data_IF_689412860800
#
_entry.id   IF_689412860800
#
_cell.length_a   1.000
_cell.length_b   1.000
_cell.length_c   1.000
_cell.angle_alpha   90.00
_cell.angle_beta   90.00
_cell.angle_gamma   90.00
#
_symmetry.space_group_name_H-M   'P 1'
#
loop_
_entity.id
_entity.type
_entity.pdbx_description
1 polymer ?
#
# COMPACT_ATOMS: atom_id res chain seq x y z
N UNK A 1 13.08 23.79 41.54
CA UNK A 1 11.75 24.06 40.80
C UNK A 1 11.97 22.96 40.08
N UNK A 2 10.59 21.79 40.45
CA UNK A 2 10.92 20.40 39.07
C UNK A 2 9.59 20.94 37.97
N UNK A 3 10.49 20.72 37.26
CA UNK A 3 10.10 20.73 35.83
C UNK A 3 8.81 20.44 35.99
N UNK A 4 7.62 21.51 35.40
CA UNK A 4 6.42 20.74 35.10
C UNK A 4 6.49 20.06 33.75
N UNK A 5 6.56 18.50 33.94
CA UNK A 5 5.90 17.60 32.66
C UNK A 5 4.73 18.03 32.00
N UNK A 6 5.24 19.03 31.01
CA UNK A 6 3.98 18.77 30.30
C UNK A 6 3.52 17.95 29.94
N UNK A 7 2.47 17.17 30.83
CA UNK A 7 1.38 15.85 29.67
C UNK A 7 0.53 16.78 29.11
N UNK A 8 1.46 17.49 27.71
CA UNK A 8 0.54 17.30 26.46
C UNK A 8 0.77 16.13 25.95
N UNK A 9 -0.94 15.89 26.21
CA UNK A 9 -1.88 14.73 25.35
C UNK A 9 -1.21 14.62 24.08
N UNK A 10 -0.34 13.60 23.90
CA UNK A 10 0.67 13.36 22.64
C UNK A 10 -0.85 13.22 21.24
N UNK A 11 -0.69 14.04 20.33
CA UNK A 11 -2.03 13.75 19.23
C UNK A 11 -1.19 13.24 18.31
N UNK A 12 -2.17 12.23 17.26
CA UNK A 12 -1.57 11.69 16.06
C UNK A 12 -2.96 12.37 15.49
N UNK A 13 -2.37 12.08 13.99
CA UNK A 13 -3.64 12.31 12.83
C UNK A 13 -2.90 11.58 11.66
N UNK A 14 -3.75 12.25 10.76
CA UNK A 14 -3.38 11.89 9.24
C UNK A 14 -3.18 12.91 8.30
N UNK A 15 -2.52 13.46 7.75
CA UNK A 15 -2.19 14.10 6.21
C UNK A 15 -2.29 13.65 5.16
N UNK A 16 -3.10 14.19 4.44
CA UNK A 16 -3.30 13.99 3.05
C UNK A 16 -4.42 14.64 1.71
N UNK A 17 -4.78 15.02 1.08
CA UNK A 17 -5.59 15.10 0.16
C UNK A 17 -6.32 14.65 -1.26
N UNK A 18 -7.80 14.26 -1.12
CA UNK A 18 -8.89 14.43 -0.10
C UNK A 18 -8.47 13.49 0.95
N UNK A 19 -8.93 13.54 2.04
CA UNK A 19 -9.14 12.54 3.23
C UNK A 19 -10.08 12.69 3.59
N UNK A 20 -11.40 13.25 4.01
CA UNK A 20 -12.40 13.45 4.50
C UNK A 20 -13.14 12.24 4.95
N UNK A 21 -13.09 11.02 3.82
CA UNK A 21 -13.98 9.84 3.43
C UNK A 21 -12.93 8.50 4.56
N UNK A 22 -11.65 9.36 4.78
CA UNK A 22 -10.58 8.26 5.49
C UNK A 22 -11.34 7.49 6.79
N UNK A 23 -11.20 5.77 6.95
CA UNK A 23 -11.33 5.50 8.18
C UNK A 23 -10.49 5.06 9.44
N UNK A 24 -9.03 5.92 8.65
CA UNK A 24 -8.17 5.92 10.15
C UNK A 24 -8.43 6.26 11.18
N UNK A 25 -9.24 7.62 11.49
CA UNK A 25 -9.82 8.20 12.56
C UNK A 25 -10.56 7.06 13.87
N UNK A 26 -11.42 6.15 12.92
CA UNK A 26 -12.02 5.34 13.59
C UNK A 26 -11.69 3.96 13.50
N UNK A 27 -10.28 3.52 12.91
CA UNK A 27 -9.67 2.42 13.38
C UNK A 27 -8.95 2.62 14.66
N UNK A 28 -7.87 4.25 14.53
CA UNK A 28 -7.46 4.46 16.05
C UNK A 28 -8.04 4.68 16.96
N UNK A 29 -9.54 5.16 16.65
CA UNK A 29 -10.16 4.86 18.43
C UNK A 29 -10.47 3.84 18.71
N UNK A 30 -10.80 2.84 17.54
CA UNK A 30 -10.68 1.54 18.57
C UNK A 30 -9.80 0.65 18.71
N UNK A 31 -8.56 1.28 18.66
CA UNK A 31 -7.17 0.55 18.57
C UNK A 31 -6.64 0.77 20.03
N UNK A 32 -6.97 2.16 20.71
CA UNK A 32 -6.84 2.80 21.37
C UNK A 32 -7.59 2.81 22.31
N UNK A 33 -8.91 2.77 22.41
CA UNK A 33 -10.52 2.74 22.95
C UNK A 33 -10.93 4.12 23.42
N UNK A 34 -10.82 5.45 22.23
CA UNK A 34 -10.77 6.38 21.97
C UNK A 34 -9.84 7.42 24.03
N UNK A 35 -8.37 6.61 23.93
CA UNK A 35 -7.53 7.58 24.90
C UNK A 35 -6.73 8.60 24.47
N UNK A 36 -7.04 8.92 22.39
CA UNK A 36 -6.06 9.92 22.73
C UNK A 36 -6.35 10.19 20.96
N UNK A 37 -6.24 11.34 20.78
CA UNK A 37 -6.70 12.02 20.12
C UNK A 37 -5.97 12.09 18.81
N UNK A 38 -6.77 11.76 17.38
CA UNK A 38 -6.51 11.79 16.05
C UNK A 38 -7.71 12.61 15.21
N UNK A 39 -6.70 13.49 14.76
CA UNK A 39 -7.33 14.29 13.27
C UNK A 39 -6.87 13.79 12.10
N UNK A 40 -7.86 14.03 11.10
CA UNK A 40 -7.55 14.60 10.04
C UNK A 40 -7.17 16.17 9.59
N UNK A 41 -5.97 15.80 9.05
CA UNK A 41 -5.37 17.32 8.57
C UNK A 41 -5.33 16.86 7.13
N UNK A 42 -6.72 17.41 6.31
CA UNK A 42 -7.01 18.15 4.90
C UNK A 42 -6.41 19.35 4.45
N UNK A 43 -5.65 19.35 4.28
CA UNK A 43 -4.72 20.64 3.98
C UNK A 43 -4.16 19.85 2.34
N UNK A 44 -4.37 20.83 1.38
CA UNK A 44 -3.92 20.62 0.09
C UNK A 44 -2.64 20.64 -0.30
N UNK A 45 -1.99 21.74 0.18
CA UNK A 45 -0.30 22.21 0.55
C UNK A 45 0.32 21.32 1.51
N UNK A 46 1.32 20.20 1.13
CA UNK A 46 1.86 19.66 1.40
C UNK A 46 3.36 20.01 2.64
N UNK A 47 3.54 21.57 2.51
CA UNK A 47 4.62 22.45 3.35
C UNK A 47 4.10 23.06 5.29
N UNK A 48 2.41 22.96 4.47
CA UNK A 48 1.63 23.54 5.54
C UNK A 48 1.07 22.56 6.16
N UNK A 49 0.53 21.14 5.81
CA UNK A 49 0.11 20.26 6.69
C UNK A 49 1.29 19.59 7.43
N UNK A 50 3.01 19.44 6.52
CA UNK A 50 3.79 19.41 7.41
C UNK A 50 4.33 20.29 8.80
N UNK A 51 4.24 21.26 8.79
CA UNK A 51 4.33 22.36 9.40
C UNK A 51 2.87 22.71 10.36
N UNK A 52 2.20 22.09 10.51
CA UNK A 52 1.26 21.74 11.22
C UNK A 52 1.72 20.20 12.38
N UNK A 53 2.00 19.18 11.48
CA UNK A 53 2.86 18.31 12.11
C UNK A 53 4.04 18.68 13.37
N UNK A 54 4.76 19.58 12.43
CA UNK A 54 5.79 19.67 13.59
C UNK A 54 5.37 20.54 14.87
N UNK A 55 4.11 21.40 14.87
CA UNK A 55 3.81 22.12 15.61
C UNK A 55 2.40 21.41 16.84
N UNK A 56 1.61 20.69 16.59
CA UNK A 56 1.17 20.01 17.34
C UNK A 56 0.89 18.46 17.49
N UNK A 57 1.87 18.35 16.87
CA UNK A 57 1.68 16.00 17.08
C UNK A 57 2.55 15.37 17.04
N UNK A 58 2.77 14.54 17.76
CA UNK A 58 4.20 13.25 18.29
C UNK A 58 4.16 12.86 17.37
N UNK A 59 3.43 11.96 16.48
CA UNK A 59 3.05 10.90 15.07
C UNK A 59 2.32 11.34 14.49
N UNK A 60 2.56 11.34 13.19
CA UNK A 60 1.31 11.47 12.15
C UNK A 60 1.29 10.55 11.06
N UNK A 61 -0.14 9.85 10.72
CA UNK A 61 0.36 9.29 9.08
C UNK A 61 0.33 9.91 8.18
N UNK A 62 1.08 9.37 6.75
CA UNK A 62 0.48 9.98 5.56
C UNK A 62 -0.18 8.89 4.96
N UNK A 63 -0.86 10.14 3.75
CA UNK A 63 -1.43 9.31 2.76
C UNK A 63 -1.27 9.99 1.63
N UNK A 64 -1.67 9.56 0.28
CA UNK A 64 -1.50 10.49 -0.88
C UNK A 64 -2.40 12.11 -0.78
N UNK A 65 -1.49 12.47 -1.64
CA UNK A 65 -0.21 12.71 -2.39
C UNK A 65 0.79 12.50 -1.75
N UNK A 66 1.13 12.49 -0.68
CA UNK A 66 2.12 13.28 0.20
C UNK A 66 3.46 12.06 0.54
N UNK A 67 3.32 10.96 0.50
CA UNK A 67 4.24 9.57 1.11
C UNK A 67 5.41 10.06 0.18
N UNK A 68 5.55 10.35 -0.95
CA UNK A 68 6.71 10.88 -1.57
C UNK A 68 7.46 12.09 -0.50
N UNK A 69 6.99 12.94 -0.98
CA UNK A 69 7.20 14.57 0.05
C UNK A 69 7.60 14.46 1.42
N UNK A 70 7.05 13.64 2.50
CA UNK A 70 7.11 13.13 3.66
C UNK A 70 8.31 12.18 4.43
N UNK A 71 8.63 11.49 2.93
CA UNK A 71 9.96 10.96 2.98
C UNK A 71 11.64 11.68 2.93
N UNK A 72 10.94 12.84 1.74
CA UNK A 72 12.08 13.65 1.31
C UNK A 72 12.26 14.50 3.07
N UNK A 73 11.48 14.47 4.05
CA UNK A 73 11.47 15.43 4.99
C UNK A 73 12.03 14.57 5.98
N UNK A 74 12.48 13.47 5.94
CA UNK A 74 12.69 12.17 7.39
C UNK A 74 14.79 12.44 7.30
N UNK A 75 14.59 12.49 8.73
CA UNK A 75 16.09 12.70 9.06
C UNK A 75 16.44 11.21 9.22
N UNK A 76 15.58 10.63 9.60
CA UNK A 76 16.35 8.58 9.80
C UNK A 76 14.98 7.74 8.81
N UNK A 77 15.09 7.12 8.29
CA UNK A 77 14.60 6.29 7.77
C UNK A 77 14.56 5.02 7.82
N UNK A 78 13.72 4.11 8.28
CA UNK A 78 13.84 2.92 8.16
C UNK A 78 14.36 2.06 6.84
N UNK A 79 15.07 0.61 7.35
CA UNK A 79 14.95 -0.21 5.43
C UNK A 79 14.23 -0.26 4.47
N UNK A 80 12.52 -0.83 5.14
CA UNK A 80 11.69 -1.14 4.75
C UNK A 80 11.08 0.20 3.86
N UNK A 81 11.18 1.59 4.97
CA UNK A 81 11.00 2.64 4.11
C UNK A 81 11.89 3.32 3.17
N UNK A 82 13.20 3.01 3.45
CA UNK A 82 14.07 3.24 2.33
C UNK A 82 13.95 2.67 1.28
N UNK A 83 14.16 1.49 1.46
CA UNK A 83 13.37 0.77 -0.10
C UNK A 83 12.11 0.64 -0.62
N UNK A 84 10.94 1.43 -0.50
CA UNK A 84 9.62 1.70 -0.93
C UNK A 84 9.89 3.04 -1.31
N UNK A 85 10.98 3.86 -0.83
CA UNK A 85 10.91 5.32 -1.43
C UNK A 85 10.15 6.46 -0.93
N UNK A 86 8.81 5.85 -0.20
CA UNK A 86 8.08 6.42 0.44
C UNK A 86 7.52 6.79 2.30
N UNK A 87 6.82 7.07 2.34
CA UNK A 87 6.43 6.65 4.11
C UNK A 87 5.00 6.96 4.22
N UNK A 88 4.41 6.21 4.86
CA UNK A 88 3.14 6.38 5.77
C UNK A 88 3.02 6.67 6.84
N UNK A 89 4.66 7.28 7.97
CA UNK A 89 4.12 7.73 8.96
C UNK A 89 5.50 8.64 9.63
N UNK A 90 5.28 9.52 10.37
CA UNK A 90 6.23 10.27 10.54
C UNK A 90 6.60 10.16 11.93
N UNK A 91 7.71 10.51 12.55
CA UNK A 91 7.73 10.77 14.33
C UNK A 91 8.58 11.37 14.67
N UNK A 92 8.46 12.47 15.28
CA UNK A 92 9.03 13.46 16.01
C UNK A 92 9.86 12.76 17.27
N UNK A 93 11.01 12.94 17.34
CA UNK A 93 11.60 12.04 18.17
C UNK A 93 11.80 13.45 19.33
N UNK A 94 12.44 13.24 20.95
CA UNK A 94 12.85 14.51 21.65
C UNK A 94 13.89 15.23 21.18
N UNK A 95 14.72 14.09 20.62
CA UNK A 95 15.83 15.50 19.83
C UNK A 95 15.44 16.00 18.48
N UNK A 96 14.26 16.29 18.09
CA UNK A 96 13.73 17.16 17.40
C UNK A 96 14.21 16.48 16.27
N UNK A 97 14.60 15.27 15.87
CA UNK A 97 14.75 14.31 14.51
C UNK A 97 13.36 13.84 14.29
N UNK A 98 12.98 13.58 12.52
CA UNK A 98 11.85 13.09 12.11
C UNK A 98 12.53 11.68 11.60
N UNK A 99 11.37 10.86 12.53
CA UNK A 99 11.58 9.53 11.86
C UNK A 99 10.77 9.42 10.51
N UNK A 100 11.02 8.77 9.56
CA UNK A 100 10.00 7.76 8.89
C UNK A 100 10.02 6.56 8.72
N UNK A 101 8.72 5.72 8.77
CA UNK A 101 8.41 4.45 8.43
C UNK A 101 7.11 3.77 7.20
N UNK A 102 7.27 3.02 7.44
CA UNK A 102 6.29 2.33 6.09
C UNK A 102 5.81 0.95 6.45
N UNK A 103 4.48 1.20 7.30
CA UNK A 103 3.57 0.17 7.54
C UNK A 103 2.69 -0.31 6.21
N UNK A 104 2.61 0.32 5.38
CA UNK A 104 1.58 -0.32 3.58
C UNK A 104 2.36 -1.46 3.45
N UNK A 105 3.86 -1.95 2.99
CA UNK A 105 3.86 -3.33 3.09
C UNK A 105 3.84 -4.51 4.14
N UNK A 106 3.25 -4.29 5.22
CA UNK A 106 2.89 -4.99 6.35
C UNK A 106 1.24 -5.12 6.15
N UNK A 107 0.46 -4.39 5.29
CA UNK A 107 -1.13 -4.19 4.68
C UNK A 107 -1.40 -5.04 3.87
N UNK A 108 -0.20 -5.21 3.22
CA UNK A 108 -0.32 -6.23 1.71
C UNK A 108 -0.06 -7.39 2.33
N UNK A 109 1.16 -8.05 2.41
CA UNK A 109 2.05 -9.01 3.32
C UNK A 109 0.47 -9.59 4.00
N UNK A 110 0.03 -9.21 5.05
CA UNK A 110 -1.39 -9.52 6.04
C UNK A 110 -2.61 -9.96 5.27
N UNK A 111 -3.26 -9.12 4.02
CA UNK A 111 -3.98 -9.44 3.60
C UNK A 111 -3.99 -10.61 2.42
N UNK A 112 -2.63 -10.15 1.82
CA UNK A 112 -2.47 -11.74 1.28
C UNK A 112 -2.54 -13.08 1.97
N UNK A 113 -2.09 -12.86 3.10
CA UNK A 113 -1.29 -14.49 4.00
C UNK A 113 -2.87 -14.72 3.92
N UNK A 114 -3.98 -13.59 4.48
CA UNK A 114 -5.24 -14.25 5.50
C UNK A 114 -5.85 -14.72 4.73
N UNK A 115 -5.65 -14.64 3.03
CA UNK A 115 -6.62 -15.16 1.89
C UNK A 115 -5.82 -16.47 1.28
N UNK A 116 -4.56 -16.67 1.78
CA UNK A 116 -3.79 -18.17 1.21
C UNK A 116 -4.48 -19.36 2.37
N UNK A 117 -4.39 -20.23 1.93
CA UNK A 117 -5.16 -21.89 2.99
C UNK A 117 -3.94 -22.65 1.89
N UNK A 118 -3.65 -23.79 3.07
CA UNK A 118 -2.51 -24.52 2.65
C UNK A 118 -3.08 -25.08 1.60
N UNK A 119 -4.30 -25.32 1.07
CA UNK A 119 -4.85 -26.03 -0.38
C UNK A 119 -4.60 -25.66 -1.33
N UNK A 120 -4.25 -24.02 -1.08
CA UNK A 120 -4.05 -23.19 -2.82
C UNK A 120 -3.16 -23.65 -3.31
N UNK A 121 -2.88 -23.84 -4.44
CA UNK A 121 -2.24 -23.71 -5.37
C UNK A 121 -2.03 -22.17 -6.20
N UNK A 122 -1.43 -21.43 -5.85
CA UNK A 122 -0.54 -20.24 -6.12
C UNK A 122 0.67 -20.05 -6.67
N UNK A 123 0.66 -19.37 -7.93
CA UNK A 123 2.03 -18.70 -8.87
C UNK A 123 2.45 -18.24 -7.50
N UNK A 124 3.68 -18.55 -7.86
CA UNK A 124 4.89 -17.37 -7.00
C UNK A 124 5.28 -16.57 -8.02
N UNK A 125 4.30 -15.98 -8.63
CA UNK A 125 4.44 -14.72 -9.57
C UNK A 125 3.65 -13.17 -9.01
N UNK A 126 3.88 -12.28 -8.68
CA UNK A 126 3.35 -10.97 -8.36
C UNK A 126 3.17 -10.01 -9.19
N UNK A 127 2.28 -9.70 -9.52
CA UNK A 127 1.88 -8.66 -10.50
C UNK A 127 1.37 -7.39 -9.67
N UNK A 128 1.87 -6.57 -9.99
CA UNK A 128 1.75 -5.28 -9.47
C UNK A 128 1.43 -3.98 -10.52
N UNK A 129 -0.16 -3.65 -10.41
CA UNK A 129 -0.50 -2.61 -11.40
C UNK A 129 -0.86 -1.29 -10.57
N UNK A 130 -0.04 -0.33 -11.05
CA UNK A 130 0.65 1.22 -10.86
C UNK A 130 2.10 1.46 -10.13
N UNK A 131 2.63 2.65 -10.07
CA UNK A 131 4.08 2.89 -9.26
C UNK A 131 3.95 4.43 -8.56
N UNK A 132 2.47 3.90 -7.63
CA UNK A 132 2.80 5.31 -6.38
C UNK A 132 3.02 4.41 -5.29
N UNK A 133 2.90 5.37 -3.90
CA UNK A 133 3.55 4.73 -2.80
C UNK A 133 3.00 3.70 -2.63
N UNK A 134 1.68 3.25 -2.77
CA UNK A 134 0.61 1.51 -2.43
C UNK A 134 1.74 1.29 -3.28
N UNK A 135 1.78 1.11 -4.85
CA UNK A 135 1.75 0.19 -5.22
C UNK A 135 3.89 -0.51 -5.20
N UNK A 136 4.39 0.87 -4.80
CA UNK A 136 6.30 0.55 -4.24
C UNK A 136 6.10 -0.33 -2.99
N UNK A 137 5.10 -0.32 -2.27
CA UNK A 137 4.65 -1.06 -0.89
C UNK A 137 4.45 -2.29 -1.19
N UNK A 138 3.37 -2.51 -2.20
CA UNK A 138 3.18 -3.74 -2.92
C UNK A 138 4.02 -4.66 -3.17
N UNK A 139 5.31 -3.79 -4.62
CA UNK A 139 5.90 -4.36 -4.94
C UNK A 139 7.33 -4.84 -4.14
N UNK A 140 7.47 -3.99 -2.74
CA UNK A 140 8.66 -4.53 -2.08
C UNK A 140 7.87 -5.61 -0.92
N UNK A 141 6.67 -6.03 -0.45
CA UNK A 141 5.90 -6.52 0.01
C UNK A 141 5.86 -8.12 -0.33
N UNK A 142 5.57 -8.07 -1.89
CA UNK A 142 5.42 -9.53 -2.49
C UNK A 142 7.17 -10.47 -2.67
N UNK A 143 8.04 -9.43 -2.67
CA UNK A 143 9.41 -9.33 -3.04
C UNK A 143 9.88 -10.02 -1.72
N UNK A 144 9.62 -9.78 -0.54
CA UNK A 144 10.25 -9.56 0.67
C UNK A 144 9.51 -11.56 0.83
N UNK A 145 7.78 -11.74 0.54
CA UNK A 145 7.22 -12.55 0.68
C UNK A 145 7.71 -13.86 -0.77
N UNK A 146 8.83 -13.47 -1.31
CA UNK A 146 9.28 -14.59 -2.34
C UNK A 146 8.76 -15.11 -3.28
N UNK A 147 7.50 -13.72 -3.93
CA UNK A 147 7.55 -13.68 -5.23
C UNK A 147 8.62 -12.89 -6.24
N UNK A 148 8.11 -13.79 -7.54
CA UNK A 148 8.88 -12.87 -8.59
C UNK A 148 7.80 -11.76 -8.97
N UNK A 149 8.43 -10.28 -8.50
CA UNK A 149 7.43 -9.31 -8.88
C UNK A 149 7.58 -8.48 -9.65
N UNK A 150 6.46 -8.50 -10.97
CA UNK A 150 6.27 -7.57 -11.94
C UNK A 150 5.30 -6.31 -11.65
N UNK A 151 5.85 -5.20 -12.06
CA UNK A 151 5.41 -3.99 -11.65
C UNK A 151 5.07 -4.05 -13.41
N UNK A 152 3.60 -3.08 -13.71
CA UNK A 152 3.60 -2.76 -14.80
C UNK A 152 2.91 -1.08 -14.59
N UNK A 153 2.96 -0.50 -15.32
CA UNK A 153 2.69 0.97 -15.15
C UNK A 153 2.48 1.73 -16.78
N UNK A 154 1.37 2.68 -16.48
CA UNK A 154 1.62 3.70 -17.52
C UNK A 154 2.78 4.09 -18.79
N UNK A 155 3.63 4.97 -17.19
CA UNK A 155 4.96 5.45 -17.18
C UNK A 155 5.89 4.13 -17.14
N UNK A 156 6.27 3.53 -18.07
CA UNK A 156 6.91 2.35 -18.12
C UNK A 156 8.77 2.66 -17.42
N UNK A 157 9.27 4.21 -17.69
CA UNK A 157 10.50 4.29 -16.92
C UNK A 157 10.60 4.60 -15.78
N UNK A 158 9.50 5.22 -15.11
CA UNK A 158 9.31 5.01 -13.78
C UNK A 158 9.40 3.70 -13.17
N UNK A 159 8.37 2.79 -13.60
CA UNK A 159 8.68 1.49 -13.28
C UNK A 159 9.41 0.34 -13.32
N UNK A 160 10.35 0.76 -14.31
CA UNK A 160 11.70 0.39 -14.31
C UNK A 160 12.81 1.17 -13.17
N UNK A 161 13.12 2.28 -13.27
CA UNK A 161 13.77 2.39 -12.44
C UNK A 161 13.60 2.14 -10.83
N UNK A 162 12.72 1.85 -10.26
CA UNK A 162 11.58 1.32 -9.50
C UNK A 162 12.33 -0.07 -8.99
N UNK A 163 11.98 -0.99 -9.92
CA UNK A 163 12.24 -2.26 -10.20
C UNK A 163 13.79 -2.73 -10.00
N UNK A 164 14.93 -1.52 -10.66
CA UNK A 164 15.81 -1.50 -10.49
C UNK A 164 16.48 -1.47 -9.26
N UNK A 165 15.45 -0.77 -8.69
CA UNK A 165 16.28 0.03 -6.97
C UNK A 165 15.86 -1.46 -6.32
N UNK A 166 15.10 -1.93 -6.27
CA UNK A 166 14.82 -3.39 -5.92
C UNK A 166 15.69 -4.05 -5.81
N UNK A 167 16.20 -4.61 -6.89
CA UNK A 167 17.26 -5.34 -7.04
C UNK A 167 18.60 -4.77 -6.32
N UNK A 168 19.05 -3.58 -6.23
CA UNK A 168 19.98 -3.32 -5.96
C UNK A 168 19.89 -3.14 -4.73
N UNK A 169 18.85 -2.84 -3.94
CA UNK A 169 19.10 -3.00 -2.44
C UNK A 169 19.11 -4.39 -1.94
N UNK A 170 18.17 -5.08 -2.53
CA UNK A 170 17.90 -6.06 -1.69
C UNK A 170 18.22 -7.62 -1.89
N UNK A 171 18.57 -7.77 -3.86
CA UNK A 171 18.98 -8.41 -4.66
C UNK A 171 17.39 -9.47 -4.63
N UNK A 172 16.37 -8.43 -4.75
CA UNK A 172 14.84 -9.20 -4.76
C UNK A 172 15.13 -9.17 -6.73
N UNK A 173 13.65 -10.47 -6.94
CA UNK A 173 13.36 -10.75 -7.72
C UNK A 173 12.25 -9.53 -8.44
N UNK A 174 13.03 -8.59 -9.22
CA UNK A 174 11.42 -7.74 -9.68
C UNK A 174 11.91 -7.14 -10.82
N UNK A 175 11.12 -6.78 -11.26
CA UNK A 175 11.22 -6.17 -13.06
C UNK A 175 9.68 -5.25 -13.30
N UNK A 176 9.86 -4.35 -14.14
CA UNK A 176 8.97 -3.71 -15.09
C UNK A 176 8.57 -4.36 -16.44
N UNK A 177 7.33 -4.03 -16.64
CA UNK A 177 7.36 -5.02 -18.16
C UNK A 177 5.79 -3.31 -18.58
N UNK A 178 5.92 -3.57 -19.94
CA UNK A 178 5.09 -2.55 -20.53
C UNK A 178 3.19 -2.86 -20.49
N UNK A 179 2.74 -2.24 -20.71
CA UNK A 179 1.05 -2.44 -20.20
C UNK A 179 0.64 -3.29 -21.48
N UNK A 180 1.46 -3.50 -22.45
CA UNK A 180 1.06 -4.63 -23.49
C UNK A 180 1.35 -5.87 -23.41
N UNK A 181 2.35 -6.51 -22.13
CA UNK A 181 2.40 -7.18 -21.13
C UNK A 181 1.39 -7.70 -20.54
N UNK A 182 -0.16 -6.86 -20.05
CA UNK A 182 -0.42 -6.73 -18.63
C UNK A 182 -1.67 -8.03 -19.16
N UNK A 183 -2.28 -8.20 -19.90
CA UNK A 183 -2.53 -10.27 -20.04
C UNK A 183 -2.06 -11.20 -19.59
N UNK A 184 -0.77 -10.86 -20.15
CA UNK A 184 -0.11 -12.06 -20.09
C UNK A 184 0.34 -12.35 -18.21
N UNK A 185 0.59 -11.04 -17.97
CA UNK A 185 1.30 -11.35 -16.45
C UNK A 185 0.03 -11.61 -15.75
N UNK A 186 -1.51 -10.89 -16.08
CA UNK A 186 -2.35 -11.59 -15.26
C UNK A 186 -3.03 -12.71 -14.88
N UNK A 187 -2.20 -13.16 -15.89
CA UNK A 187 -2.51 -15.11 -16.48
C UNK A 187 -1.54 -15.90 -15.62
N UNK A 188 -0.25 -15.31 -16.00
CA UNK A 188 1.11 -15.74 -15.18
C UNK A 188 0.76 -15.85 -13.26
N UNK A 189 -0.07 -14.64 -13.07
CA UNK A 189 0.21 -14.10 -11.46
C UNK A 189 -0.66 -14.89 -10.88
N UNK A 190 0.14 -15.57 -9.88
CA UNK A 190 -1.05 -15.80 -8.23
C UNK A 190 -1.32 -15.02 -7.91
N UNK A 191 -0.80 -13.69 -7.40
CA UNK A 191 -1.12 -12.29 -6.93
C UNK A 191 -0.76 -11.08 -7.68
N UNK A 192 -2.22 -10.58 -7.76
CA UNK A 192 -2.08 -9.23 -8.57
C UNK A 192 -2.63 -8.50 -7.41
N UNK A 193 -1.59 -7.22 -7.65
CA UNK A 193 -2.35 -6.15 -6.64
C UNK A 193 -2.50 -5.00 -7.01
N UNK A 194 -3.73 -4.36 -7.51
CA UNK A 194 -4.20 -3.57 -7.98
C UNK A 194 -4.22 -2.11 -7.40
N UNK A 195 -3.84 -0.87 -7.58
CA UNK A 195 -3.18 -0.08 -7.12
C UNK A 195 -4.08 1.37 -7.70
N UNK A 196 -4.29 1.19 -8.93
CA UNK A 196 -4.56 2.50 -9.80
C UNK A 196 -6.42 3.20 -9.07
N UNK A 197 -6.47 4.08 -8.70
CA UNK A 197 -7.77 4.44 -8.54
C UNK A 197 -9.16 4.55 -10.12
N UNK A 198 -8.93 3.99 -10.83
CA UNK A 198 -10.22 3.95 -11.87
C UNK A 198 -9.68 2.82 -12.75
N UNK A 199 -10.61 2.04 -13.57
CA UNK A 199 -10.57 1.37 -14.34
C UNK A 199 -10.01 1.26 -15.59
N UNK A 200 -8.86 0.08 -15.85
CA UNK A 200 -8.49 0.30 -17.51
C UNK A 200 -9.01 -0.15 -18.42
N UNK A 201 -8.47 0.40 -19.33
CA UNK A 201 -9.11 -0.31 -20.95
C UNK A 201 -8.48 -2.21 -21.10
N UNK A 202 -7.10 -2.23 -20.57
CA UNK A 202 -6.48 -3.44 -20.46
C UNK A 202 -7.13 -4.86 -19.93
N UNK A 203 -8.11 -4.61 -18.66
CA UNK A 203 -9.09 -5.00 -17.72
C UNK A 203 -10.14 -6.21 -18.72
N UNK A 204 -10.86 -4.80 -19.42
CA UNK A 204 -11.96 -5.57 -20.40
C UNK A 204 -10.87 -6.29 -21.68
N UNK A 205 -10.17 -6.35 -21.76
CA UNK A 205 -9.69 -7.01 -22.95
C UNK A 205 -9.14 -8.49 -22.15
N UNK A 206 -8.97 -9.01 -21.14
CA UNK A 206 -8.53 -10.00 -20.44
C UNK A 206 -9.54 -11.48 -21.38
N UNK A 207 -9.14 -12.35 -22.00
CA UNK A 207 -9.69 -13.30 -22.35
C UNK A 207 -9.77 -14.53 -21.00
N UNK A 208 -10.78 -14.98 -21.34
CA UNK A 208 -11.09 -16.61 -20.18
C UNK A 208 -10.05 -17.12 -19.98
N UNK A 209 -8.81 -17.10 -20.41
CA UNK A 209 -7.50 -17.96 -20.53
C UNK A 209 -6.57 -17.07 -19.92
N UNK A 210 -6.59 -15.76 -20.01
CA UNK A 210 -6.09 -15.19 -19.06
C UNK A 210 -6.40 -14.79 -17.51
N UNK A 211 -7.88 -15.15 -17.22
CA UNK A 211 -8.65 -14.70 -15.98
C UNK A 211 -8.59 -16.49 -15.85
N UNK A 212 -8.33 -17.25 -16.00
CA UNK A 212 -8.36 -18.82 -15.67
C UNK A 212 -6.48 -18.81 -15.00
N UNK A 213 -5.84 -18.20 -15.92
CA UNK A 213 -4.41 -17.98 -15.48
C UNK A 213 -3.55 -19.72 -15.65
N UNK A 214 -2.59 -19.84 -15.30
CA UNK A 214 -1.77 -21.15 -15.67
C UNK A 214 -0.81 -21.65 -14.02
N UNK A 215 -1.06 -22.84 -14.04
CA UNK A 215 -2.01 -24.18 -14.36
C UNK A 215 -3.38 -23.47 -13.51
N UNK A 216 -4.75 -23.84 -14.11
CA UNK A 216 -5.56 -23.25 -13.52
C UNK A 216 -5.48 -23.38 -11.59
N UNK A 217 -4.49 -22.46 -11.33
CA UNK A 217 -4.31 -21.86 -9.76
C UNK A 217 -5.21 -21.00 -8.92
N UNK A 218 -5.77 -20.72 -7.91
CA UNK A 218 -5.77 -19.90 -7.49
C UNK A 218 -5.40 -18.31 -7.56
N UNK A 219 -6.03 -17.57 -7.36
CA UNK A 219 -5.51 -16.29 -7.94
C UNK A 219 -5.89 -15.17 -6.98
N UNK A 220 -5.19 -14.40 -6.26
CA UNK A 220 -5.19 -13.14 -4.67
C UNK A 220 -5.58 -11.79 -5.69
N UNK A 221 -6.80 -11.44 -6.15
CA UNK A 221 -6.50 -9.75 -6.14
C UNK A 221 -7.27 -9.23 -5.24
N UNK A 222 -5.79 -8.22 -5.09
CA UNK A 222 -5.95 -7.36 -4.02
C UNK A 222 -5.97 -5.89 -4.57
N UNK A 223 -7.09 -5.26 -4.17
CA UNK A 223 -7.36 -3.66 -4.72
C UNK A 223 -7.26 -2.48 -3.15
N UNK A 224 -6.30 -1.96 -4.04
CA UNK A 224 -6.06 -0.99 -2.75
C UNK A 224 -7.05 0.15 -2.70
N UNK A 225 -7.93 0.87 -3.59
CA UNK A 225 -9.02 1.49 -3.54
C UNK A 225 -9.91 0.83 -2.88
N UNK A 226 -10.27 1.50 -1.59
CA UNK A 226 -11.93 0.95 -0.84
C UNK A 226 -13.07 1.59 -1.11
N UNK A 227 -12.70 2.77 -0.88
CA UNK A 227 -13.93 3.75 -1.34
C UNK A 227 -14.45 3.45 -2.55
N UNK A 228 -13.87 3.81 -3.79
CA UNK A 228 -14.72 3.49 -5.02
C UNK A 228 -13.83 2.65 -5.82
N UNK A 229 -14.19 1.42 -5.26
CA UNK A 229 -13.37 0.29 -6.12
C UNK A 229 -13.27 0.25 -7.34
N UNK A 230 -12.59 0.24 -8.20
CA UNK A 230 -12.18 -0.44 -10.09
C UNK A 230 -12.96 -1.79 -10.55
N UNK A 231 -13.15 -2.31 -9.38
CA UNK A 231 -14.07 -3.63 -9.50
C UNK A 231 -15.09 -3.17 -8.96
N UNK A 232 -16.75 -3.73 -9.98
CA UNK A 232 -17.65 -3.87 -9.50
C UNK A 232 -17.76 -5.10 -9.08
N UNK A 233 -19.33 -5.13 -8.23
CA UNK A 233 -19.70 -6.45 -7.60
C UNK A 233 -19.86 -7.76 -8.98
N UNK A 234 -20.35 -6.87 -10.22
CA UNK A 234 -20.18 -7.38 -11.43
C UNK A 234 -19.72 -8.37 -12.47
N UNK A 235 -18.68 -7.07 -12.24
CA UNK A 235 -16.76 -7.73 -12.54
C UNK A 235 -15.95 -8.88 -11.75
N UNK A 236 -16.79 -8.90 -10.50
CA UNK A 236 -15.66 -9.81 -9.31
C UNK A 236 -16.40 -11.24 -9.90
N UNK A 237 -18.14 -11.03 -10.07
CA UNK A 237 -18.80 -12.64 -10.02
C UNK A 237 -18.39 -12.70 -12.11
N UNK A 238 -17.87 -11.85 -12.65
CA UNK A 238 -17.71 -12.31 -13.72
C UNK A 238 -16.45 -13.12 -13.82
N UNK A 239 -15.58 -12.56 -12.96
CA UNK A 239 -14.35 -13.14 -12.88
C UNK A 239 -13.96 -14.50 -12.41
N UNK A 240 -15.33 -14.89 -11.68
CA UNK A 240 -15.24 -15.85 -10.60
C UNK A 240 -15.97 -17.02 -10.87
N UNK A 241 -16.75 -16.83 -12.46
CA UNK A 241 -17.37 -17.27 -13.10
C UNK A 241 -16.62 -17.99 -14.10
N UNK A 242 -15.41 -17.53 -14.56
CA UNK A 242 -14.42 -18.26 -15.57
C UNK A 242 -13.40 -19.12 -14.23
N UNK A 243 -13.14 -18.28 -13.47
CA UNK A 243 -12.03 -18.62 -11.85
C UNK A 243 -12.61 -18.49 -10.90
N UNK A 244 -13.27 -19.73 -10.57
CA UNK A 244 -13.63 -20.28 -9.15
C UNK A 244 -12.68 -20.13 -8.02
N UNK A 245 -11.31 -20.05 -8.23
CA UNK A 245 -10.49 -19.92 -7.23
C UNK A 245 -9.74 -18.69 -7.16
N UNK A 246 -10.24 -17.80 -7.89
CA UNK A 246 -10.46 -16.11 -7.84
C UNK A 246 -10.95 -15.54 -6.52
N UNK A 247 -9.75 -15.10 -5.84
CA UNK A 247 -10.19 -14.67 -4.16
C UNK A 247 -9.90 -12.85 -4.14
N UNK A 248 -11.00 -12.17 -4.47
CA UNK A 248 -10.90 -10.83 -4.50
C UNK A 248 -10.90 -10.09 -2.98
N UNK A 249 -9.70 -9.47 -2.83
CA UNK A 249 -9.45 -9.03 -1.31
C UNK A 249 -9.65 -7.66 -1.48
N UNK A 250 -10.58 -6.94 -0.86
CA UNK A 250 -10.81 -5.45 -0.38
C UNK A 250 -9.80 -4.49 -0.04
N UNK A 251 -9.58 -3.60 -0.48
CA UNK A 251 -8.37 -2.62 0.26
C UNK A 251 -9.04 -2.51 1.67
N UNK A 252 -10.14 -2.62 2.14
CA UNK A 252 -10.05 -2.11 3.95
C UNK A 252 -9.39 -3.32 4.71
N UNK A 253 -8.50 -4.77 3.89
CA UNK A 253 -8.15 -5.55 4.53
C UNK A 253 -6.49 -5.35 4.82
N UNK A 254 -6.47 -4.62 3.29
CA UNK A 254 -5.01 -4.09 3.79
C UNK A 254 -5.10 -2.67 4.32
N UNK A 255 -5.78 -1.65 4.51
CA UNK A 255 -6.17 -0.96 4.96
C UNK A 255 -5.52 -1.05 6.98
N UNK A 256 -6.73 -2.29 7.08
CA UNK A 256 -6.99 -2.62 8.60
C UNK A 256 -5.49 -3.61 8.67
N UNK A 257 -4.83 -4.58 8.65
CA UNK A 257 -3.91 -5.05 8.44
C UNK A 257 -2.11 -3.56 8.85
N UNK A 258 -2.25 -2.70 7.95
CA UNK A 258 -1.44 -1.40 7.58
C UNK A 258 -1.61 -0.86 9.16
N UNK A 259 -2.59 -0.13 9.38
CA UNK A 259 -3.14 0.14 10.65
C UNK A 259 -2.55 -0.80 12.31
N UNK A 260 -2.57 -2.06 11.99
CA UNK A 260 -1.84 -2.71 13.02
C UNK A 260 -1.03 -3.08 13.24
N UNK A 261 -0.19 -2.94 12.11
CA UNK A 261 1.73 -2.27 11.53
C UNK A 261 2.04 -0.81 12.23
N UNK A 262 1.46 0.06 11.62
CA UNK A 262 1.64 1.14 12.48
C UNK A 262 1.22 1.66 13.70
N UNK A 263 -0.03 0.62 14.68
CA UNK A 263 -0.20 1.17 15.94
C UNK A 263 0.78 0.32 16.78
N UNK A 264 2.00 -0.32 16.08
CA UNK A 264 2.50 -0.88 17.57
C UNK A 264 3.71 -0.25 17.72
#
# INVERSE_FOLDING_TARGET
TPLARNNLMKKFGLIGYPISHSLSPALFKAAYNGKYIYDLIEIEDFETAYQKFLDEYAVINVTAPFKGSAFQKADIVSEDCKAIGATNILMKREDGKIVAGNSDHLGVSGAIADNITPEMSISKVALIVGCGGAAKAAAYATCKDGYSTVIINRNFGKAQEFAESLKNLGGFDAKAEPMSEFSRYFREAGVIVYTLPLHIPALDQLSEEDIKGVPSAAKILLEANYKDPSFSKEDIEELRKINPGLVYVHGKEWLLHQAVGAYK
#
